data_IF_218666695778
#
_entry.id   IF_218666695778
#
_cell.length_a   1.000
_cell.length_b   1.000
_cell.length_c   1.000
_cell.angle_alpha   90.00
_cell.angle_beta   90.00
_cell.angle_gamma   90.00
#
_symmetry.space_group_name_H-M   'P 1'
#
loop_
_entity.id
_entity.type
_entity.pdbx_description
1 polymer ?
#
# COMPACT_ATOMS: atom_id res chain seq x y z
N UNK A 1 -9.34 0.47 8.28
CA UNK A 1 -9.50 0.83 6.90
C UNK A 1 -8.30 2.06 6.78
N UNK A 2 -8.01 2.12 6.17
CA UNK A 2 -7.46 3.52 5.83
C UNK A 2 -8.29 4.47 5.65
N UNK A 3 -9.61 4.36 5.43
CA UNK A 3 -10.61 5.52 5.36
C UNK A 3 -11.53 5.00 6.35
N UNK A 4 -11.16 4.68 7.75
CA UNK A 4 -11.42 5.24 8.92
C UNK A 4 -11.67 6.45 9.33
N UNK A 5 -11.93 7.03 10.77
CA UNK A 5 -12.61 8.07 11.39
C UNK A 5 -11.68 9.36 10.94
N UNK A 6 -10.13 8.98 10.35
CA UNK A 6 -9.64 9.68 10.43
C UNK A 6 -9.12 10.03 8.74
N UNK A 7 -9.25 11.36 8.45
CA UNK A 7 -8.68 11.29 6.27
C UNK A 7 -7.39 11.49 6.76
N UNK A 8 -6.33 11.79 7.42
CA UNK A 8 -5.36 11.98 7.44
C UNK A 8 -4.25 10.81 6.68
N UNK A 9 -4.58 9.58 7.24
CA UNK A 9 -3.92 8.20 6.37
C UNK A 9 -4.56 8.34 5.17
N UNK A 10 -5.59 8.59 4.35
CA UNK A 10 -5.81 8.68 2.71
C UNK A 10 -4.74 9.93 2.32
N UNK A 11 -4.78 10.98 2.83
CA UNK A 11 -3.87 12.25 2.13
C UNK A 11 -2.51 11.53 2.23
N UNK A 12 -1.93 10.46 2.68
CA UNK A 12 -0.77 10.07 2.62
C UNK A 12 -0.28 8.95 0.97
N UNK A 13 -1.18 8.95 0.52
CA UNK A 13 -1.36 8.00 -0.52
C UNK A 13 -0.52 8.57 -1.78
N UNK A 14 -0.20 8.46 -2.05
CA UNK A 14 0.96 9.11 -3.65
C UNK A 14 0.18 8.56 -4.83
N UNK A 15 -0.11 9.94 -5.28
CA UNK A 15 -0.98 9.92 -6.72
C UNK A 15 -2.35 9.96 -6.52
N UNK A 16 -2.43 10.25 -5.17
CA UNK A 16 -4.03 10.42 -4.40
C UNK A 16 -4.72 11.78 -4.15
N UNK A 17 -5.17 12.87 -4.86
CA UNK A 17 -5.39 14.38 -4.17
C UNK A 17 -6.59 14.40 -3.15
N UNK A 18 -6.62 15.81 -2.70
CA UNK A 18 -7.45 15.81 -1.81
C UNK A 18 -9.10 15.75 -2.52
N UNK A 19 -8.92 16.26 -3.37
CA UNK A 19 -10.45 16.37 -3.73
C UNK A 19 -11.31 15.23 -3.95
N UNK A 20 -10.59 14.09 -4.97
CA UNK A 20 -10.91 12.69 -4.37
C UNK A 20 -11.16 12.23 -3.37
N UNK A 21 -10.07 12.32 -2.33
CA UNK A 21 -10.50 11.44 -1.32
C UNK A 21 -11.99 12.08 -0.38
N UNK A 22 -12.05 13.38 -0.52
CA UNK A 22 -12.96 14.17 -0.09
C UNK A 22 -14.23 13.59 -0.66
N UNK A 23 -14.78 13.31 -1.98
CA UNK A 23 -15.35 12.64 -2.33
C UNK A 23 -15.52 11.14 -1.81
N UNK A 24 -15.10 10.44 -1.93
CA UNK A 24 -15.07 8.94 -1.30
C UNK A 24 -15.35 9.16 0.29
N UNK A 25 -14.83 10.28 0.81
CA UNK A 25 -15.47 10.39 2.35
C UNK A 25 -16.96 11.05 2.49
N UNK A 26 -17.74 11.95 1.56
CA UNK A 26 -19.10 12.30 1.17
C UNK A 26 -19.49 11.43 1.15
N UNK A 27 -19.32 10.91 -0.03
CA UNK A 27 -20.57 9.64 -0.14
C UNK A 27 -21.14 8.24 0.77
N UNK A 28 -19.49 8.51 1.68
CA UNK A 28 -19.59 7.38 2.26
C UNK A 28 -20.09 7.68 3.86
N UNK A 29 -20.38 9.14 3.96
CA UNK A 29 -21.38 9.56 5.57
C UNK A 29 -22.46 9.61 4.57
N UNK A 30 -23.02 10.13 3.63
CA UNK A 30 -24.00 10.09 3.55
C UNK A 30 -25.17 8.70 2.90
N UNK A 31 -24.22 7.96 2.49
CA UNK A 31 -24.74 6.49 2.19
C UNK A 31 -24.15 5.14 2.92
N UNK A 32 -23.35 5.48 3.86
CA UNK A 32 -22.62 4.40 4.78
C UNK A 32 -21.48 3.70 3.85
N UNK A 33 -21.13 2.71 4.33
CA UNK A 33 -19.78 2.08 3.61
C UNK A 33 -20.23 1.43 2.04
N UNK A 34 -18.95 1.37 1.43
CA UNK A 34 -19.69 0.66 0.23
C UNK A 34 -19.54 -0.98 0.47
N UNK A 35 -20.13 -1.42 -0.34
CA UNK A 35 -20.52 -3.13 -0.41
C UNK A 35 -19.17 -3.73 -1.49
N UNK A 36 -18.69 -3.36 -2.10
CA UNK A 36 -17.78 -3.32 -3.29
C UNK A 36 -17.36 -2.52 -4.05
N UNK A 37 -15.97 -2.85 -4.90
CA UNK A 37 -16.04 -1.93 -6.51
C UNK A 37 -17.11 -1.24 -6.97
N UNK A 38 -17.83 -2.46 -7.72
CA UNK A 38 -18.49 -1.50 -8.45
C UNK A 38 -19.27 -0.31 -7.73
N UNK A 39 -20.18 -1.03 -6.40
CA UNK A 39 -20.52 -0.04 -5.29
C UNK A 39 -19.76 1.17 -5.18
N UNK A 40 -18.54 1.27 -4.84
CA UNK A 40 -17.19 2.09 -4.51
C UNK A 40 -17.79 2.98 -6.21
N UNK A 41 -17.17 2.50 -7.66
CA UNK A 41 -17.16 3.24 -8.42
C UNK A 41 -18.64 4.17 -9.06
N UNK A 42 -19.57 3.47 -8.66
CA UNK A 42 -20.95 4.12 -8.88
C UNK A 42 -21.37 5.07 -7.90
N UNK A 43 -20.63 5.06 -7.24
CA UNK A 43 -20.92 6.37 -5.70
C UNK A 43 -19.86 7.44 -6.11
N UNK A 44 -18.84 7.58 -6.18
CA UNK A 44 -17.69 8.33 -6.41
C UNK A 44 -17.59 8.59 -7.32
N UNK A 45 -17.38 10.06 -7.94
CA UNK A 45 -17.27 11.17 -8.79
C UNK A 45 -15.99 11.11 -8.84
N UNK A 46 -15.78 9.72 -10.82
CA UNK A 46 -14.69 9.31 -11.11
C UNK A 46 -14.39 10.23 -12.23
N UNK A 47 -14.80 11.24 -12.43
CA UNK A 47 -14.40 12.51 -13.03
C UNK A 47 -12.71 13.61 -12.31
N UNK A 48 -12.85 13.20 -11.11
CA UNK A 48 -11.91 13.67 -9.82
C UNK A 48 -10.85 12.13 -9.65
N UNK A 49 -11.82 11.17 -9.50
CA UNK A 49 -11.00 9.92 -8.67
C UNK A 49 -10.37 8.95 -10.65
N UNK A 50 -9.57 9.20 -10.71
CA UNK A 50 -9.16 8.87 -12.15
C UNK A 50 -8.89 7.26 -11.81
N UNK A 51 -8.34 6.53 -12.84
CA UNK A 51 -7.91 5.22 -13.15
C UNK A 51 -7.00 5.16 -11.96
N UNK A 52 -5.49 6.00 -12.41
CA UNK A 52 -4.45 5.92 -11.34
C UNK A 52 -4.50 6.43 -9.76
N UNK A 53 -5.25 7.02 -9.54
CA UNK A 53 -5.69 7.20 -7.98
C UNK A 53 -6.98 5.98 -7.72
N UNK A 54 -7.63 5.75 -8.70
CA UNK A 54 -8.22 3.95 -8.18
C UNK A 54 -6.98 2.77 -7.65
N UNK A 55 -6.26 2.64 -9.06
CA UNK A 55 -5.12 1.86 -8.69
C UNK A 55 -4.21 2.30 -7.47
N UNK A 56 -4.08 3.57 -7.03
CA UNK A 56 -3.30 3.71 -5.54
C UNK A 56 -4.09 3.56 -4.90
N UNK A 57 -5.14 3.49 -4.15
CA UNK A 57 -5.76 3.14 -3.27
C UNK A 57 -6.25 1.84 -3.05
N UNK A 58 -6.04 1.08 -4.27
CA UNK A 58 -6.25 -0.51 -3.91
C UNK A 58 -4.63 -0.84 -3.99
N UNK A 59 -3.45 -0.32 -4.30
CA UNK A 59 -2.01 -0.68 -4.12
C UNK A 59 -2.12 -0.37 -2.43
N UNK A 60 -2.65 0.81 -2.27
CA UNK A 60 -2.13 0.80 -0.74
C UNK A 60 -3.15 0.30 0.63
N UNK A 61 -3.86 -1.05 0.30
CA UNK A 61 -4.81 -1.25 0.84
C UNK A 61 -6.55 -0.62 1.06
N UNK A 62 -6.59 0.65 0.88
CA UNK A 62 -7.84 1.67 1.30
C UNK A 62 -8.94 0.74 0.75
N UNK A 63 -8.81 -0.29 -0.10
CA UNK A 63 -10.33 -0.81 -0.47
C UNK A 63 -10.21 -2.32 -0.39
N UNK A 64 -9.50 -2.88 0.49
CA UNK A 64 -9.17 -4.74 1.11
C UNK A 64 -10.51 -5.14 1.29
N UNK A 65 -11.63 -4.16 1.99
CA UNK A 65 -12.68 -4.54 2.26
C UNK A 65 -13.92 -4.87 1.30
N UNK A 66 -13.51 -4.52 -0.46
CA UNK A 66 -14.45 -4.25 -1.55
C UNK A 66 -14.58 -4.70 -2.26
N UNK A 67 -13.66 -6.27 -2.07
CA UNK A 67 -13.32 -7.85 -2.92
C UNK A 67 -12.70 -8.35 -2.29
N UNK A 68 -12.39 -9.92 -2.76
CA UNK A 68 -11.63 -10.70 -2.12
C UNK A 68 -10.62 -10.52 -2.10
N UNK A 69 -9.59 -10.29 -2.56
CA UNK A 69 -8.35 -9.48 -2.47
C UNK A 69 -7.78 -8.36 -3.59
N UNK A 70 -6.83 -7.53 -3.51
CA UNK A 70 -6.16 -6.56 -4.32
C UNK A 70 -6.27 -6.48 -6.06
N UNK A 71 -5.62 -8.16 -6.15
CA UNK A 71 -5.59 -8.71 -7.36
C UNK A 71 -6.75 -8.79 -8.21
N UNK A 72 -7.51 -9.30 -7.51
CA UNK A 72 -9.48 -9.17 -8.34
C UNK A 72 -9.18 -7.74 -8.38
N UNK A 73 -9.42 -6.90 -7.68
CA UNK A 73 -10.03 -5.46 -7.66
C UNK A 73 -9.59 -4.35 -8.57
N UNK A 74 -7.68 -4.86 -8.36
CA UNK A 74 -6.81 -4.08 -9.58
C UNK A 74 -6.91 -4.69 -11.32
N UNK A 75 -8.01 -5.69 -11.66
CA UNK A 75 -7.84 -6.89 -12.47
C UNK A 75 -9.73 -6.20 -12.76
N UNK A 76 -10.37 -5.82 -11.77
CA UNK A 76 -11.71 -5.50 -11.92
C UNK A 76 -11.66 -3.64 -12.40
N UNK A 77 -11.23 -3.19 -12.18
CA UNK A 77 -11.07 -1.85 -12.50
C UNK A 77 -11.91 -1.81 -13.53
N UNK A 78 -11.38 -1.53 -14.60
CA UNK A 78 -11.99 -1.54 -15.97
C UNK A 78 -13.62 -1.65 -16.61
N UNK A 79 -14.02 -2.83 -15.76
CA UNK A 79 -15.50 -3.40 -15.55
C UNK A 79 -16.18 -2.79 -14.51
N UNK A 80 -15.84 -2.70 -13.66
CA UNK A 80 -16.04 -1.02 -12.40
C UNK A 80 -16.39 -0.06 -12.53
N UNK A 81 -15.78 0.60 -13.63
CA UNK A 81 -15.43 1.69 -14.07
C UNK A 81 -16.71 1.87 -15.45
N UNK A 82 -16.54 0.92 -16.42
CA UNK A 82 -17.57 0.88 -17.30
C UNK A 82 -18.85 0.79 -16.74
N UNK A 83 -19.02 -0.10 -15.98
CA UNK A 83 -20.67 -0.40 -15.50
C UNK A 83 -20.99 1.18 -14.75
N UNK A 84 -20.32 1.48 -14.19
CA UNK A 84 -20.92 2.96 -13.42
C UNK A 84 -20.70 3.37 -14.64
N UNK A 85 -20.04 4.11 -15.66
CA UNK A 85 -20.15 4.93 -16.79
C UNK A 85 -21.67 4.61 -17.44
N UNK A 86 -21.83 3.54 -17.68
CA UNK A 86 -23.08 3.18 -18.50
C UNK A 86 -24.27 3.27 -17.68
N UNK A 87 -24.20 2.85 -15.81
CA UNK A 87 -25.74 3.35 -15.26
C UNK A 87 -25.81 5.08 -15.21
N UNK A 88 -24.42 5.94 -15.18
CA UNK A 88 -24.55 7.63 -15.57
C UNK A 88 -25.68 7.37 -16.81
N UNK A 89 -24.88 7.16 -17.94
CA UNK A 89 -25.63 7.23 -18.86
C UNK A 89 -27.16 6.60 -19.30
N UNK A 90 -27.37 6.18 -18.50
CA UNK A 90 -28.92 5.12 -18.80
C UNK A 90 -29.34 6.43 -17.58
N UNK A 91 -28.78 6.89 -16.65
CA UNK A 91 -29.84 7.96 -15.59
C UNK A 91 -29.79 9.32 -16.59
N UNK A 92 -28.83 9.79 -17.14
CA UNK A 92 -29.42 10.92 -17.93
C UNK A 92 -30.15 10.60 -19.46
N UNK A 93 -30.85 9.82 -19.85
CA UNK A 93 -31.60 9.54 -20.63
C UNK A 93 -32.55 9.08 -20.11
N UNK A 94 -32.87 9.30 -19.08
CA UNK A 94 -34.24 9.72 -18.61
C UNK A 94 -34.76 8.09 -18.99
N UNK A 95 -33.98 6.94 -18.74
CA UNK A 95 -34.34 5.39 -18.79
C UNK A 95 -35.12 5.52 -17.35
N UNK A 96 -35.85 6.29 -16.76
CA UNK A 96 -36.38 5.62 -15.42
C UNK A 96 -37.00 4.28 -15.84
N UNK A 97 -36.92 3.40 -15.04
CA UNK A 97 -37.02 1.60 -15.01
C UNK A 97 -38.23 2.10 -15.04
N UNK A 98 -39.10 1.64 -16.22
CA UNK A 98 -40.89 1.55 -15.95
C UNK A 98 -41.65 0.74 -15.07
N UNK A 99 -40.96 0.00 -14.32
CA UNK A 99 -41.39 -0.77 -13.32
C UNK A 99 -40.77 -0.38 -11.82
N UNK A 100 -40.68 1.45 -11.84
CA UNK A 100 -40.51 1.84 -10.34
C UNK A 100 -40.08 1.00 -9.15
N UNK A 101 -39.10 1.57 -8.47
CA UNK A 101 -38.73 1.01 -7.55
C UNK A 101 -38.15 -0.44 -7.25
N UNK A 102 -37.08 -0.59 -7.89
CA UNK A 102 -35.64 -1.75 -7.84
C UNK A 102 -34.42 -0.97 -7.25
N UNK A 103 -34.02 -0.23 -6.00
CA UNK A 103 -33.06 -0.33 -5.14
C UNK A 103 -32.43 -1.75 -4.99
N UNK A 104 -32.65 -2.56 -6.07
CA UNK A 104 -31.67 -3.49 -5.57
C UNK A 104 -30.57 -3.71 -6.62
N UNK A 105 -29.34 -3.62 -6.66
CA UNK A 105 -27.81 -3.41 -6.72
C UNK A 105 -28.23 -3.39 -8.64
N UNK A 106 -27.89 -3.03 -9.05
CA UNK A 106 -27.98 -2.77 -10.50
C UNK A 106 -27.03 -4.54 -10.69
N UNK A 107 -27.02 -5.15 -12.10
CA UNK A 107 -26.16 -5.63 -12.65
C UNK A 107 -24.94 -6.18 -11.61
N UNK A 108 -24.58 -7.09 -10.43
CA UNK A 108 -23.56 -7.08 -9.96
C UNK A 108 -22.05 -7.50 -11.68
N UNK A 109 -21.23 -6.40 -10.89
CA UNK A 109 -20.36 -6.95 -12.14
C UNK A 109 -19.72 -7.70 -12.04
N UNK A 110 -19.14 -8.05 -13.77
CA UNK A 110 -18.54 -9.53 -13.46
C UNK A 110 -17.32 -9.05 -12.89
N UNK A 111 -16.80 -9.46 -11.65
CA UNK A 111 -15.51 -9.70 -11.28
C UNK A 111 -14.31 -10.60 -12.26
N UNK A 112 -12.74 -10.01 -12.81
CA UNK A 112 -12.27 -10.55 -13.36
C UNK A 112 -11.68 -11.37 -12.72
N UNK A 113 -11.21 -12.54 -13.14
CA UNK A 113 -9.87 -13.33 -12.13
C UNK A 113 -8.86 -13.23 -12.28
N UNK A 114 -8.28 -12.89 -10.78
CA UNK A 114 -6.52 -12.61 -10.95
C UNK A 114 -6.25 -13.35 -9.45
N UNK A 115 -4.63 -14.10 -9.98
CA UNK A 115 -4.03 -14.85 -8.90
C UNK A 115 -3.83 -13.78 -7.62
N UNK A 116 -3.78 -13.93 -6.54
CA UNK A 116 -3.70 -12.80 -5.52
C UNK A 116 -2.17 -12.97 -5.48
N UNK A 117 -1.89 -11.66 -5.27
CA UNK A 117 -0.75 -11.13 -5.14
C UNK A 117 0.36 -12.10 -3.81
N UNK A 118 1.32 -12.46 -4.19
CA UNK A 118 2.26 -12.46 -3.30
C UNK A 118 2.52 -11.61 -2.24
N UNK A 119 3.30 -11.86 -1.03
CA UNK A 119 3.64 -10.85 0.25
C UNK A 119 4.45 -9.77 0.03
N UNK A 120 5.30 -10.22 -1.27
CA UNK A 120 6.38 -9.10 -1.31
C UNK A 120 5.70 -8.35 -2.50
N UNK A 121 4.99 -8.80 -3.56
CA UNK A 121 4.26 -7.90 -4.71
C UNK A 121 3.33 -6.77 -3.27
N UNK A 122 2.41 -7.53 -2.51
CA UNK A 122 1.84 -6.70 -1.44
C UNK A 122 2.36 -5.37 -0.80
N UNK A 123 3.29 -5.87 -0.25
CA UNK A 123 4.54 -4.91 0.41
C UNK A 123 5.35 -3.98 -0.46
N UNK A 124 6.00 -4.37 -1.61
CA UNK A 124 6.33 -3.68 -3.05
C UNK A 124 5.06 -2.48 -3.05
N UNK A 125 4.22 -2.80 -3.09
CA UNK A 125 2.72 -1.87 -3.69
C UNK A 125 2.69 -0.67 -2.74
N UNK A 126 2.58 -1.42 -1.43
CA UNK A 126 2.47 -0.51 -0.06
C UNK A 126 3.93 0.54 -0.34
N UNK A 127 4.36 0.45 0.08
CA UNK A 127 6.00 0.52 -0.07
C UNK A 127 6.09 2.10 -1.14
N UNK A 128 5.46 1.55 -2.52
CA UNK A 128 5.77 2.45 -3.50
C UNK A 128 4.53 3.82 -3.26
N UNK A 129 3.16 3.36 -2.52
CA UNK A 129 2.18 4.19 -2.94
C UNK A 129 2.20 5.19 -1.38
N UNK A 130 2.82 4.42 -0.61
CA UNK A 130 2.64 4.84 1.00
C UNK A 130 3.76 5.05 1.52
N UNK A 131 5.15 5.15 0.71
CA UNK A 131 6.36 5.19 1.50
C UNK A 131 6.49 4.24 2.55
N UNK A 132 6.04 3.38 3.09
CA UNK A 132 6.04 2.50 4.36
C UNK A 132 5.39 0.72 3.77
N UNK A 133 5.50 0.30 4.78
CA UNK A 133 5.03 -1.52 4.82
C UNK A 133 3.67 -1.14 6.22
N UNK A 134 2.48 -1.67 5.31
CA UNK A 134 1.28 -1.72 6.21
C UNK A 134 1.08 -3.15 6.91
N UNK A 135 0.93 -3.69 5.98
CA UNK A 135 0.49 -5.54 6.33
C UNK A 135 1.44 -6.51 6.92
N UNK A 136 2.83 -5.92 6.68
CA UNK A 136 4.04 -6.70 7.17
C UNK A 136 5.01 -6.18 6.93
N UNK A 137 6.24 -7.17 7.10
CA UNK A 137 7.95 -6.38 6.88
C UNK A 137 8.45 -7.25 6.08
N UNK A 138 9.07 -6.95 5.26
CA UNK A 138 10.12 -7.91 4.03
C UNK A 138 11.19 -8.47 4.73
N UNK A 139 11.59 -8.32 6.25
CA UNK A 139 12.56 -9.20 7.23
C UNK A 139 11.49 -10.47 7.48
N UNK A 140 10.28 -10.33 7.77
CA UNK A 140 9.27 -11.18 8.25
C UNK A 140 9.63 -12.94 7.66
N UNK A 141 9.66 -12.78 6.51
CA UNK A 141 10.13 -14.13 5.60
C UNK A 141 11.20 -15.00 5.96
N UNK A 142 12.27 -14.05 6.62
CA UNK A 142 13.64 -14.61 6.86
C UNK A 142 13.67 -14.70 8.41
N UNK A 143 12.55 -14.57 9.13
CA UNK A 143 12.57 -14.29 10.07
C UNK A 143 12.95 -15.48 11.12
N UNK A 144 12.35 -16.86 10.86
CA UNK A 144 12.75 -18.03 11.53
C UNK A 144 14.66 -18.67 10.86
N UNK A 145 15.15 -17.90 9.83
CA UNK A 145 16.72 -17.91 9.65
C UNK A 145 17.34 -17.01 10.40
N UNK A 146 16.80 -15.77 10.60
CA UNK A 146 17.79 -14.52 11.40
C UNK A 146 17.61 -14.92 12.89
N UNK A 147 16.96 -15.61 13.50
CA UNK A 147 16.63 -15.79 14.98
C UNK A 147 18.03 -17.14 15.42
N UNK A 148 18.11 -17.40 14.50
CA UNK A 148 19.61 -18.67 14.47
C UNK A 148 21.03 -17.88 15.09
N UNK A 149 20.94 -16.46 14.06
CA UNK A 149 22.24 -15.49 14.16
C UNK A 149 22.33 -14.38 14.92
N UNK A 150 20.71 -13.87 14.70
CA UNK A 150 21.11 -12.28 15.41
C UNK A 150 20.03 -12.67 16.99
N UNK A 151 21.30 -12.01 17.84
CA UNK A 151 21.00 -12.02 19.02
C UNK A 151 20.24 -10.72 19.93
N UNK A 152 20.34 -9.68 19.30
CA UNK A 152 20.19 -8.27 19.39
C UNK A 152 18.80 -7.61 18.34
N UNK A 153 17.93 -7.56 18.80
CA UNK A 153 16.98 -6.31 17.83
C UNK A 153 17.39 -4.98 17.99
N UNK A 154 16.82 -4.48 16.15
CA UNK A 154 17.79 -3.13 16.51
C UNK A 154 17.32 -2.36 17.28
N UNK A 155 15.93 -2.15 17.72
CA UNK A 155 15.53 -1.54 18.77
C UNK A 155 16.41 -1.37 20.49
N UNK A 156 16.51 -3.01 20.49
CA UNK A 156 17.07 -3.20 21.97
C UNK A 156 18.53 -3.05 21.67
N UNK A 157 19.44 -2.29 20.84
CA UNK A 157 20.94 -2.42 20.31
C UNK A 157 21.61 -1.17 21.55
N UNK A 158 22.11 -1.80 22.50
CA UNK A 158 23.38 -0.48 23.33
C UNK A 158 24.45 -0.42 23.24
N UNK A 159 24.87 0.81 23.32
CA UNK A 159 26.26 1.12 23.35
C UNK A 159 27.48 -0.06 24.17
N UNK A 160 28.17 -0.76 23.46
CA UNK A 160 29.20 -1.52 24.11
C UNK A 160 29.95 -1.68 24.19
N UNK A 161 31.02 -1.79 24.74
CA UNK A 161 32.02 -1.67 25.72
C UNK A 161 32.81 -1.49 23.92
N UNK A 162 34.33 -1.12 23.86
CA UNK A 162 35.04 -0.79 22.88
C UNK A 162 35.38 -2.55 22.82
N UNK A 163 35.16 -3.12 21.48
CA UNK A 163 36.18 -4.50 21.13
C UNK A 163 34.70 -5.34 21.13
N UNK A 164 33.52 -5.47 21.54
CA UNK A 164 32.48 -6.41 21.62
C UNK A 164 32.10 -6.55 20.38
N UNK A 165 31.63 -7.32 19.78
CA UNK A 165 31.22 -7.63 18.79
C UNK A 165 29.68 -7.83 18.89
N UNK A 166 29.24 -8.02 18.23
CA UNK A 166 27.33 -8.19 17.90
C UNK A 166 26.56 -8.09 16.60
N UNK A 167 25.92 -9.61 16.22
CA UNK A 167 25.37 -9.89 15.09
C UNK A 167 23.84 -8.62 14.97
N UNK A 168 23.70 -8.23 14.26
CA UNK A 168 22.83 -7.93 13.94
C UNK A 168 22.20 -8.11 12.39
N UNK A 169 20.90 -8.18 12.09
CA UNK A 169 20.46 -7.99 10.94
C UNK A 169 19.53 -6.89 10.45
N UNK A 170 18.97 -6.79 9.26
CA UNK A 170 17.94 -5.92 9.22
C UNK A 170 18.05 -5.86 7.21
N UNK A 171 16.87 -5.21 6.78
CA UNK A 171 16.74 -4.63 5.87
C UNK A 171 17.64 -3.75 4.96
N UNK A 172 18.10 -3.69 4.60
CA UNK A 172 18.87 -2.49 3.98
C UNK A 172 17.96 -1.44 3.04
N UNK A 173 17.84 -0.51 3.61
CA UNK A 173 17.24 0.65 3.22
C UNK A 173 17.75 2.08 2.15
N UNK A 174 18.79 1.77 2.46
CA UNK A 174 19.47 2.85 1.98
C UNK A 174 21.21 2.66 2.14
N UNK A 175 22.12 2.93 0.99
CA UNK A 175 23.28 2.90 1.44
C UNK A 175 23.86 3.94 0.43
N UNK A 176 25.28 4.37 1.07
CA UNK A 176 25.63 5.93 0.45
C UNK A 176 27.40 5.60 0.83
N UNK A 177 27.85 5.55 -0.74
CA UNK A 177 29.49 5.43 -0.09
C UNK A 177 30.25 7.05 -0.44
N UNK A 178 30.67 6.96 0.53
CA UNK A 178 31.77 8.81 0.42
C UNK A 178 33.45 8.30 -0.02
N UNK A 179 33.33 8.79 -0.83
CA UNK A 179 35.25 8.83 -1.22
C UNK A 179 36.12 10.09 -0.36
N UNK A 180 36.72 9.57 0.82
CA UNK A 180 37.26 10.54 1.63
C UNK A 180 38.75 10.44 1.53
N UNK A 181 39.78 10.97 1.88
CA UNK A 181 41.29 10.84 1.81
C UNK A 181 42.27 9.83 2.80
N UNK A 182 40.83 9.10 3.29
CA UNK A 182 41.47 7.81 4.03
C UNK A 182 40.82 6.82 3.79
N UNK A 183 40.26 6.79 2.95
CA UNK A 183 39.82 5.49 2.13
C UNK A 183 37.84 5.69 1.86
N UNK A 184 37.50 4.68 1.17
CA UNK A 184 36.07 5.01 1.07
C UNK A 184 35.39 4.27 2.37
N UNK A 185 34.35 4.71 2.56
CA UNK A 185 33.07 4.43 3.65
C UNK A 185 31.73 4.52 3.05
N UNK A 186 31.53 3.31 3.13
CA UNK A 186 29.78 3.02 2.97
C UNK A 186 28.75 3.25 4.10
N UNK A 187 27.78 4.04 4.20
CA UNK A 187 26.69 4.01 5.42
C UNK A 187 25.15 3.66 4.84
N UNK A 188 25.00 2.79 5.19
CA UNK A 188 23.90 1.62 5.21
C UNK A 188 22.97 1.93 6.53
N UNK A 189 21.65 1.88 6.07
CA UNK A 189 20.63 2.30 7.08
C UNK A 189 19.67 0.53 6.95
N UNK A 190 20.22 -0.14 8.23
CA UNK A 190 19.34 -1.52 8.33
C UNK A 190 17.78 -0.99 8.99
N UNK A 191 16.69 -1.68 8.63
CA UNK A 191 15.61 -1.99 9.27
C UNK A 191 15.05 -3.34 9.76
N UNK A 192 14.46 -3.72 11.10
CA UNK A 192 14.84 -4.96 11.06
C UNK A 192 12.63 -4.87 11.68
N UNK A 193 12.40 -3.89 11.19
CA UNK A 193 10.63 -3.63 11.89
C UNK A 193 10.43 -3.45 13.64
N UNK A 194 11.31 -3.50 14.01
CA UNK A 194 11.48 -2.65 15.31
C UNK A 194 12.74 -1.60 15.40
N UNK A 195 13.23 -1.38 15.04
CA UNK A 195 14.00 -0.28 15.23
C UNK A 195 15.28 0.27 13.44
N UNK A 196 15.71 1.10 13.19
CA UNK A 196 16.59 1.53 12.44
C UNK A 196 17.96 1.72 13.33
N UNK A 197 18.80 1.54 11.92
CA UNK A 197 20.27 1.50 13.04
C UNK A 197 20.67 2.06 11.11
N UNK A 198 21.99 3.04 11.23
CA UNK A 198 22.56 3.50 10.80
C UNK A 198 24.24 2.55 10.91
N UNK A 199 25.06 1.79 10.00
CA UNK A 199 26.09 0.82 10.07
C UNK A 199 26.99 1.61 8.97
N UNK A 200 27.96 2.02 9.66
CA UNK A 200 29.46 2.56 8.82
C UNK A 200 30.46 1.14 8.18
N UNK A 201 30.72 1.05 7.30
CA UNK A 201 31.50 -0.01 6.91
C UNK A 201 32.97 0.69 6.07
N UNK A 202 33.75 0.39 6.69
CA UNK A 202 35.19 1.20 6.42
C UNK A 202 35.38 0.43 5.40
N UNK A 203 36.38 1.20 4.02
CA UNK A 203 37.30 0.70 3.48
C UNK A 203 37.75 -1.17 2.92
N UNK A 204 38.34 -1.60 4.13
CA UNK A 204 39.15 -2.57 4.03
C UNK A 204 37.98 -4.14 3.80
N UNK A 205 36.60 -3.79 4.34
CA UNK A 205 35.49 -4.42 4.51
C UNK A 205 34.77 -4.03 3.19
N UNK A 206 34.69 -3.08 2.57
CA UNK A 206 34.00 -2.54 1.71
C UNK A 206 34.38 -2.98 0.16
N UNK A 207 36.00 -3.82 0.06
CA UNK A 207 36.34 -4.11 -1.11
C UNK A 207 35.76 -6.10 -0.90
N UNK A 208 35.62 -6.35 -0.33
CA UNK A 208 35.15 -8.02 -0.04
C UNK A 208 33.40 -8.53 -0.11
N UNK A 209 32.92 -7.25 0.20
CA UNK A 209 31.27 -7.27 -0.49
C UNK A 209 30.80 -7.22 -2.03
#
# INVERSE_FOLDING_TARGET
TLFGRDASASRAIKGVGEGPIESVLVSRAEQGPFSDLFDFCRRVDLKRLNKRALEALIRAGALDEQGEHRAVLMASIEAAVAAAEQQARNADIGMVDLFGDVHEAGPAGEWSEALAWTDDERLQAEKETLGLYLTGHPIDQYESELSRFVQVRLADLQPTRRGQNTTIAGLLLTHRIVKGQRGSRAFLTLDDRTGRVEVTVFGELLEQV
#
